data_IF_808980445976
#
_entry.id   IF_808980445976
#
_cell.length_a   1.000
_cell.length_b   1.000
_cell.length_c   1.000
_cell.angle_alpha   90.00
_cell.angle_beta   90.00
_cell.angle_gamma   90.00
#
_symmetry.space_group_name_H-M   'P 1'
#
loop_
_entity.id
_entity.type
_entity.pdbx_description
1 polymer ?
#
# COMPACT_ATOMS: atom_id res chain seq x y z
N UNK A 1 24.10 0.92 16.30
CA UNK A 1 22.85 1.88 16.50
C UNK A 1 21.80 1.21 16.09
N UNK A 2 20.37 1.83 16.23
CA UNK A 2 18.88 0.96 16.55
C UNK A 2 18.45 0.35 15.60
N UNK A 3 18.19 -0.76 16.34
CA UNK A 3 16.75 -1.94 15.61
C UNK A 3 16.29 -2.67 14.63
N UNK A 4 17.18 -4.19 14.09
CA UNK A 4 16.52 -4.52 13.97
C UNK A 4 15.10 -4.82 13.63
N UNK A 5 14.87 -4.63 12.42
CA UNK A 5 13.49 -4.79 11.41
C UNK A 5 13.70 -6.29 10.73
N UNK A 6 13.77 -7.26 11.46
CA UNK A 6 13.41 -7.92 10.13
C UNK A 6 12.27 -8.88 10.89
N UNK A 7 11.38 -7.71 10.04
CA UNK A 7 9.88 -8.05 9.27
C UNK A 7 10.65 -9.45 8.03
N UNK A 8 10.61 -10.66 8.20
CA UNK A 8 10.90 -12.13 7.54
C UNK A 8 10.21 -11.10 5.69
N UNK A 9 11.00 -10.62 5.16
CA UNK A 9 10.68 -10.74 3.73
C UNK A 9 10.63 -11.84 3.18
N UNK A 10 9.29 -12.25 2.85
CA UNK A 10 9.02 -12.80 2.00
C UNK A 10 9.46 -12.49 0.67
N UNK A 11 10.46 -12.73 0.63
CA UNK A 11 11.39 -12.61 -0.80
C UNK A 11 11.34 -11.18 -1.67
N UNK A 12 11.48 -10.24 -0.22
CA UNK A 12 11.46 -8.36 -0.60
C UNK A 12 10.76 -7.62 -0.93
N UNK A 13 9.01 -8.51 -0.84
CA UNK A 13 8.07 -7.74 -1.19
C UNK A 13 7.43 -7.35 0.04
N UNK A 14 7.00 -6.46 0.84
CA UNK A 14 5.98 -6.37 1.70
C UNK A 14 4.48 -6.21 1.34
N UNK A 15 3.88 -7.51 2.11
CA UNK A 15 2.26 -7.20 1.87
C UNK A 15 1.75 -6.57 3.32
N UNK A 16 0.93 -4.98 2.17
CA UNK A 16 -0.04 -4.45 3.93
C UNK A 16 -1.37 -4.74 3.89
N UNK A 17 -1.55 -4.86 4.82
CA UNK A 17 -3.53 -4.97 5.05
C UNK A 17 -4.35 -4.19 4.86
N UNK A 18 -5.23 -3.67 4.72
CA UNK A 18 -6.18 -2.74 4.35
C UNK A 18 -5.90 -1.27 5.78
N UNK A 19 -5.70 -1.99 6.52
CA UNK A 19 -5.45 -1.01 8.34
C UNK A 19 -3.78 -0.56 7.92
N UNK A 20 -3.15 -1.21 7.47
CA UNK A 20 -1.17 -0.66 7.25
C UNK A 20 -1.61 0.64 6.08
N UNK A 21 -2.32 0.28 5.18
CA UNK A 21 -2.55 1.27 3.49
C UNK A 21 -3.31 2.18 4.44
N UNK A 22 -3.97 2.36 5.11
CA UNK A 22 -4.80 3.67 5.77
C UNK A 22 -3.50 4.43 6.57
N UNK A 23 -3.03 3.53 7.25
CA UNK A 23 -2.09 4.44 8.10
C UNK A 23 -0.74 4.74 7.39
N UNK A 24 -0.46 3.98 6.23
CA UNK A 24 0.99 4.66 5.00
C UNK A 24 0.59 6.66 4.60
N UNK A 25 -0.57 6.16 3.71
CA UNK A 25 -1.37 6.93 3.41
C UNK A 25 -2.29 7.79 4.33
N UNK A 26 -2.04 7.71 5.11
CA UNK A 26 -2.80 8.91 6.31
C UNK A 26 -3.91 9.06 5.52
N UNK A 27 -4.98 8.05 5.02
CA UNK A 27 -6.42 7.90 4.28
C UNK A 27 -7.18 7.56 5.53
N UNK A 28 -8.17 7.68 5.48
CA UNK A 28 -8.98 7.02 6.26
C UNK A 28 -10.38 5.41 4.98
N UNK A 29 -10.19 4.89 6.58
CA UNK A 29 -11.19 3.78 5.87
C UNK A 29 -11.60 4.10 4.41
N UNK A 30 -12.68 4.86 4.87
CA UNK A 30 -13.66 5.61 3.60
C UNK A 30 -13.45 6.16 2.27
N UNK A 31 -12.38 6.40 2.41
CA UNK A 31 -11.15 6.51 1.02
C UNK A 31 -10.85 5.78 0.55
N UNK A 32 -10.48 4.87 1.40
CA UNK A 32 -9.47 3.53 0.81
C UNK A 32 -10.60 2.29 0.51
N UNK A 33 -11.97 2.39 0.71
CA UNK A 33 -12.70 1.63 -0.22
C UNK A 33 -13.24 2.74 -1.19
N UNK A 34 -13.34 4.04 -1.19
CA UNK A 34 -13.53 5.06 -2.58
C UNK A 34 -12.17 4.54 -3.41
N UNK A 35 -10.55 4.04 -3.14
CA UNK A 35 -9.81 3.92 -3.73
C UNK A 35 -9.51 2.48 -4.49
N UNK A 36 -10.59 1.62 -3.88
CA UNK A 36 -10.92 0.26 -4.36
C UNK A 36 -12.25 0.30 -5.18
N UNK A 37 -13.14 1.11 -5.44
CA UNK A 37 -14.14 0.96 -6.01
C UNK A 37 -13.86 1.58 -7.65
N UNK A 38 -13.13 2.88 -7.05
CA UNK A 38 -12.20 3.39 -8.51
C UNK A 38 -11.21 3.11 -9.01
N UNK A 39 -10.66 1.58 -8.42
CA UNK A 39 -9.46 0.78 -8.95
C UNK A 39 -8.31 1.74 -9.00
N UNK A 40 -8.15 2.53 -8.17
CA UNK A 40 -7.30 3.82 -8.26
C UNK A 40 -5.79 2.63 -7.12
N UNK A 41 -5.94 2.24 -6.54
CA UNK A 41 -5.30 1.34 -5.64
C UNK A 41 -5.17 -0.16 -5.70
N UNK A 42 -4.20 -1.17 -6.66
CA UNK A 42 -4.10 -2.38 -6.88
C UNK A 42 -4.42 -3.24 -5.72
N UNK A 43 -4.79 -4.21 -5.35
CA UNK A 43 -5.14 -5.08 -4.52
C UNK A 43 -5.27 -6.49 -4.73
N UNK A 44 -4.34 -7.31 -4.10
CA UNK A 44 -4.42 -8.78 -4.14
C UNK A 44 -4.94 -9.64 -2.96
N UNK A 45 -6.12 -10.73 -3.68
CA UNK A 45 -6.49 -11.17 -2.67
C UNK A 45 -5.97 -12.76 -2.48
N UNK A 46 -5.29 -13.25 -1.26
CA UNK A 46 -4.67 -13.96 -0.68
C UNK A 46 -5.67 -15.04 0.34
N UNK A 47 -5.60 -16.24 0.10
CA UNK A 47 -6.13 -17.05 1.09
C UNK A 47 -7.50 -16.20 1.63
N UNK A 48 -7.94 -15.49 0.76
CA UNK A 48 -9.60 -14.80 1.61
C UNK A 48 -9.39 -13.62 1.96
N UNK A 49 -8.23 -12.85 2.09
CA UNK A 49 -7.75 -11.80 2.78
C UNK A 49 -7.43 -10.96 1.40
N UNK A 50 -7.96 -9.33 1.87
CA UNK A 50 -7.15 -8.44 0.83
C UNK A 50 -5.88 -7.61 1.25
N UNK A 51 -4.79 -7.91 0.48
CA UNK A 51 -3.75 -7.68 0.94
C UNK A 51 -3.08 -6.66 -0.78
N UNK A 52 -2.16 -5.44 0.29
CA UNK A 52 -1.67 -4.38 -0.55
C UNK A 52 -0.29 -4.73 -1.03
N UNK A 53 0.47 -4.59 -1.81
CA UNK A 53 1.70 -4.67 -2.26
C UNK A 53 2.24 -3.35 -1.93
N UNK A 54 3.10 -3.41 -1.00
CA UNK A 54 3.89 -1.88 -0.61
C UNK A 54 4.93 -1.04 -1.94
N UNK A 55 5.65 -2.40 -2.87
CA UNK A 55 5.89 -1.78 -4.35
C UNK A 55 5.10 -1.02 -5.20
N UNK A 56 3.82 -1.52 -5.38
CA UNK A 56 2.85 -1.10 -5.75
C UNK A 56 2.26 0.36 -5.53
N UNK A 57 2.02 0.30 -3.98
CA UNK A 57 1.39 1.92 -3.51
C UNK A 57 2.65 2.34 -4.15
N UNK A 58 3.70 2.19 -3.70
CA UNK A 58 5.08 3.24 -4.06
C UNK A 58 5.08 3.93 -5.39
N UNK A 59 4.75 2.79 -6.31
CA UNK A 59 4.75 3.03 -7.80
C UNK A 59 3.73 4.00 -7.91
N UNK A 60 2.29 4.01 -7.47
CA UNK A 60 1.34 4.47 -7.52
C UNK A 60 1.35 6.05 -6.89
N UNK A 61 1.57 6.03 -6.03
CA UNK A 61 2.92 7.27 -5.04
C UNK A 61 4.00 8.32 -5.89
N UNK A 62 4.49 7.47 -6.55
CA UNK A 62 5.50 7.85 -7.24
C UNK A 62 4.37 8.53 -9.11
N UNK A 63 3.81 7.93 -9.26
CA UNK A 63 2.88 8.03 -10.54
C UNK A 63 2.03 9.62 -10.49
N UNK A 64 1.40 9.47 -9.29
CA UNK A 64 0.79 10.84 -8.83
C UNK A 64 1.15 11.54 -7.83
N UNK A 65 2.34 11.85 -7.18
CA UNK A 65 2.98 12.76 -7.33
C UNK A 65 4.04 13.62 -7.99
N UNK A 66 4.64 12.71 -8.96
CA UNK A 66 4.98 13.41 -9.86
C UNK A 66 4.48 13.94 -11.29
N UNK A 67 3.37 14.27 -10.81
CA UNK A 67 2.84 14.99 -11.81
C UNK A 67 2.35 16.67 -11.16
N UNK A 68 2.51 16.76 -10.28
CA UNK A 68 2.53 18.28 -9.50
C UNK A 68 4.21 19.04 -9.29
N UNK A 69 5.26 18.45 -10.11
CA UNK A 69 6.41 19.37 -10.66
C UNK A 69 6.34 19.43 -11.99
N UNK A 70 5.97 20.20 -12.82
CA UNK A 70 6.37 21.13 -13.72
C UNK A 70 5.54 22.16 -14.29
#
# INVERSE_FOLDING_TARGET
EVAQTHKPLFGGEHFLTGKEVCERLYISPRTLQDYRDRRVIPYTQFAGKILYKESDLERLLEKHYRNNIV
#
